data_IF_593436504035
#
_entry.id   IF_593436504035
#
_cell.length_a   1.000
_cell.length_b   1.000
_cell.length_c   1.000
_cell.angle_alpha   90.00
_cell.angle_beta   90.00
_cell.angle_gamma   90.00
#
_symmetry.space_group_name_H-M   'P 1'
#
loop_
_entity.id
_entity.type
_entity.pdbx_description
1 polymer ?
#
# COMPACT_ATOMS: atom_id res chain seq x y z
N UNK A 1 -36.53 27.74 8.64
CA UNK A 1 -35.57 26.97 9.39
C UNK A 1 -35.43 25.35 9.10
N UNK A 2 -34.94 24.75 8.28
CA UNK A 2 -35.39 23.39 7.45
C UNK A 2 -35.14 22.12 8.91
N UNK A 3 -36.02 21.62 8.95
CA UNK A 3 -35.77 20.01 9.71
C UNK A 3 -34.66 19.52 9.32
N UNK A 4 -34.04 19.13 7.95
CA UNK A 4 -32.70 18.29 7.25
C UNK A 4 -31.55 19.41 7.13
N UNK A 5 -32.11 20.78 7.11
CA UNK A 5 -30.66 21.19 7.38
C UNK A 5 -30.39 21.37 8.60
N UNK A 6 -31.09 21.60 9.81
CA UNK A 6 -31.10 21.26 11.32
C UNK A 6 -30.68 19.86 11.77
N UNK A 7 -30.84 18.89 11.21
CA UNK A 7 -30.46 17.53 11.00
C UNK A 7 -28.63 17.42 10.81
N UNK A 8 -28.61 17.88 9.43
CA UNK A 8 -27.65 17.86 8.97
C UNK A 8 -26.63 18.60 9.74
N UNK A 9 -26.65 19.75 9.92
CA UNK A 9 -25.87 21.00 10.91
C UNK A 9 -25.72 20.39 12.34
N UNK A 10 -26.71 19.72 13.02
CA UNK A 10 -26.28 19.21 14.32
C UNK A 10 -25.69 17.88 14.05
N UNK A 11 -25.67 16.92 13.17
CA UNK A 11 -24.87 15.72 13.13
C UNK A 11 -23.64 16.48 12.61
N UNK A 12 -23.15 17.32 11.76
CA UNK A 12 -21.82 18.22 11.75
C UNK A 12 -21.19 18.77 13.26
N UNK A 13 -21.71 19.68 13.87
CA UNK A 13 -21.49 19.84 15.05
C UNK A 13 -21.20 19.34 16.42
N UNK A 14 -22.09 18.57 16.49
CA UNK A 14 -21.86 17.57 17.83
C UNK A 14 -21.06 16.29 17.67
N UNK A 15 -21.35 15.60 16.55
CA UNK A 15 -20.83 14.55 16.23
C UNK A 15 -18.97 14.73 15.65
N UNK A 16 -18.87 15.82 14.93
CA UNK A 16 -17.44 16.22 14.82
C UNK A 16 -16.52 16.23 15.25
N UNK A 17 -16.37 17.31 16.46
CA UNK A 17 -15.83 17.36 17.47
C UNK A 17 -14.87 16.12 18.31
N UNK A 18 -15.27 15.50 19.25
CA UNK A 18 -15.20 14.41 19.84
C UNK A 18 -14.20 13.09 18.61
N UNK A 19 -15.09 12.62 17.49
CA UNK A 19 -15.06 12.37 16.54
C UNK A 19 -13.17 12.43 16.09
N UNK A 20 -13.24 13.62 15.64
CA UNK A 20 -12.00 14.39 15.53
C UNK A 20 -10.52 14.65 16.40
N UNK A 21 -11.24 14.64 17.78
CA UNK A 21 -9.82 14.83 18.65
C UNK A 21 -9.87 13.16 18.56
N UNK A 22 -9.80 12.30 18.15
CA UNK A 22 -9.35 10.40 18.00
C UNK A 22 -8.70 10.83 16.93
N UNK A 23 -8.24 11.70 16.27
CA UNK A 23 -7.36 11.35 15.09
C UNK A 23 -5.75 12.02 15.56
N UNK A 24 -4.83 11.89 15.00
CA UNK A 24 -3.70 12.29 15.08
C UNK A 24 -3.32 13.75 14.60
N UNK A 25 -2.50 14.92 15.21
CA UNK A 25 -3.05 16.59 14.64
C UNK A 25 -2.86 16.77 13.51
N UNK A 26 -1.88 16.09 12.81
CA UNK A 26 -1.55 16.12 11.02
C UNK A 26 -3.32 15.81 10.34
N UNK A 27 -3.88 14.63 11.04
CA UNK A 27 -5.08 14.04 10.56
C UNK A 27 -6.03 15.40 10.44
N UNK A 28 -6.18 15.92 11.89
CA UNK A 28 -7.98 16.77 12.29
C UNK A 28 -6.72 17.95 11.82
N UNK A 29 -5.98 18.76 11.25
CA UNK A 29 -5.76 19.49 10.35
C UNK A 29 -5.91 19.63 9.07
N UNK A 30 -5.68 18.49 8.36
CA UNK A 30 -5.56 17.83 7.06
C UNK A 30 -7.94 17.78 6.91
N UNK A 31 -8.41 17.44 8.13
CA UNK A 31 -10.10 17.10 7.43
C UNK A 31 -10.10 18.68 7.84
N UNK A 32 -9.72 19.65 8.91
CA UNK A 32 -10.17 21.17 8.89
C UNK A 32 -10.00 21.88 7.17
N UNK A 33 -9.28 21.46 6.85
CA UNK A 33 -9.75 22.53 5.63
C UNK A 33 -10.40 22.19 4.40
N UNK A 34 -11.02 22.84 4.31
CA UNK A 34 -11.95 22.96 2.96
C UNK A 34 -11.57 22.37 1.79
N UNK A 35 -12.32 21.75 1.00
CA UNK A 35 -12.20 21.42 -0.23
C UNK A 35 -11.95 22.86 -1.16
N UNK A 36 -11.25 22.61 -1.83
CA UNK A 36 -10.94 23.59 -2.78
C UNK A 36 -12.05 23.77 -3.76
N UNK A 37 -12.99 24.15 -3.88
CA UNK A 37 -13.98 23.44 -5.56
C UNK A 37 -14.38 24.99 -6.04
N UNK A 38 -13.49 24.53 -7.59
CA UNK A 38 -13.33 26.07 -8.21
C UNK A 38 -14.63 25.60 -9.68
N UNK A 39 -14.49 24.43 -9.86
CA UNK A 39 -15.36 24.16 -11.30
C UNK A 39 -15.60 22.53 -10.58
N UNK A 40 -15.50 22.00 -9.84
CA UNK A 40 -15.85 20.36 -9.49
C UNK A 40 -15.73 19.46 -10.35
N UNK A 41 -14.12 19.82 -10.84
CA UNK A 41 -13.89 18.54 -11.65
C UNK A 41 -12.23 18.62 -11.29
N UNK A 42 -11.61 17.28 -11.82
CA UNK A 42 -10.17 16.80 -11.78
C UNK A 42 -9.35 18.08 -11.62
N UNK A 43 -9.81 19.60 -12.45
CA UNK A 43 -8.90 20.57 -12.66
C UNK A 43 -8.71 21.15 -11.64
N UNK A 44 -9.46 20.85 -10.38
CA UNK A 44 -9.18 22.04 -9.43
C UNK A 44 -7.97 21.12 -8.78
N UNK A 45 -7.74 20.15 -8.64
CA UNK A 45 -6.39 19.26 -8.15
C UNK A 45 -5.33 20.22 -8.81
N UNK A 46 -4.56 21.23 -7.78
CA UNK A 46 -2.87 21.46 -8.60
C UNK A 46 -2.06 21.05 -8.58
N UNK A 47 -1.77 20.05 -6.89
CA UNK A 47 -0.82 19.21 -6.64
C UNK A 47 -1.17 17.88 -5.94
N UNK A 48 -0.30 16.90 -6.92
CA UNK A 48 -0.10 15.59 -6.54
C UNK A 48 0.73 15.15 -5.61
N UNK A 49 1.12 14.72 -4.46
CA UNK A 49 1.97 14.40 -3.60
C UNK A 49 1.81 12.45 -3.74
N UNK A 50 2.88 12.11 -4.02
CA UNK A 50 2.99 10.05 -4.24
C UNK A 50 3.81 10.03 -3.02
N UNK A 51 3.23 9.72 -2.22
CA UNK A 51 4.27 9.13 -0.94
C UNK A 51 4.19 7.45 -0.60
N UNK A 52 5.77 7.20 -1.48
CA UNK A 52 5.81 5.98 -1.59
C UNK A 52 6.56 5.13 -0.83
N UNK A 53 5.61 3.96 0.03
CA UNK A 53 6.15 3.00 1.24
C UNK A 53 7.05 1.77 0.90
N UNK A 54 7.38 1.26 1.94
CA UNK A 54 8.25 -0.06 1.31
C UNK A 54 7.92 -0.96 2.26
N UNK A 55 7.51 -2.82 1.88
CA UNK A 55 7.86 -3.89 1.58
C UNK A 55 6.65 -4.36 3.13
N UNK A 56 5.37 -3.90 2.83
CA UNK A 56 3.70 -4.40 3.66
C UNK A 56 3.13 -4.63 2.77
N UNK A 57 2.60 -5.52 3.01
CA UNK A 57 1.25 -6.02 1.94
C UNK A 57 0.02 -5.22 2.66
N UNK A 58 -1.14 -5.50 2.12
CA UNK A 58 -2.50 -4.72 2.48
C UNK A 58 -3.16 -5.75 3.56
N UNK A 59 -2.72 -7.09 3.41
CA UNK A 59 -3.45 -7.60 5.01
C UNK A 59 -2.59 -7.21 5.89
N UNK A 60 -1.44 -6.83 5.91
CA UNK A 60 -0.29 -6.83 6.80
C UNK A 60 -0.54 -5.94 7.59
N UNK A 61 -1.25 -4.51 7.34
CA UNK A 61 -1.56 -3.14 7.19
C UNK A 61 -2.92 -3.38 8.17
N UNK A 62 -3.79 -3.94 7.39
CA UNK A 62 -5.42 -3.20 6.99
C UNK A 62 -6.61 -4.72 7.25
N UNK A 63 -5.47 -5.97 7.01
CA UNK A 63 -6.36 -7.31 6.94
C UNK A 63 -7.72 -7.33 8.30
N UNK A 64 -7.32 -6.51 9.23
CA UNK A 64 -8.14 -6.33 10.24
C UNK A 64 -9.06 -4.87 10.06
N UNK A 65 -8.56 -3.87 9.40
CA UNK A 65 -9.87 -2.78 9.50
C UNK A 65 -11.04 -2.71 9.26
N UNK A 66 -12.23 -2.66 9.61
CA UNK A 66 -13.47 -2.55 9.12
C UNK A 66 -13.90 -2.34 8.03
N UNK A 67 -14.40 -2.86 7.11
CA UNK A 67 -15.05 -1.85 5.94
C UNK A 67 -14.38 -2.56 4.46
N UNK A 68 -13.43 -3.29 4.92
CA UNK A 68 -12.25 -3.74 3.59
C UNK A 68 -12.43 -5.63 3.57
N UNK A 69 -11.91 -5.62 2.10
CA UNK A 69 -11.84 -7.24 1.92
C UNK A 69 -10.48 -7.82 2.38
N UNK A 70 -10.72 -8.05 3.83
CA UNK A 70 -9.85 -8.51 4.67
C UNK A 70 -9.83 -9.71 5.27
N UNK A 71 -9.07 -10.51 6.55
CA UNK A 71 -9.56 -11.41 7.21
C UNK A 71 -10.77 -11.95 7.75
N UNK A 72 -11.83 -10.79 7.75
CA UNK A 72 -13.27 -11.23 7.88
C UNK A 72 -13.99 -11.42 6.62
N UNK A 73 -13.36 -11.49 5.54
CA UNK A 73 -13.93 -12.45 4.52
C UNK A 73 -14.25 -12.99 4.22
N UNK A 74 -15.91 -13.09 4.17
CA UNK A 74 -16.65 -14.74 4.07
C UNK A 74 -16.55 -15.63 2.43
N UNK A 75 -16.06 -14.90 1.57
CA UNK A 75 -16.09 -15.56 0.61
C UNK A 75 -14.59 -14.99 0.31
N UNK A 76 -13.34 -16.13 0.67
CA UNK A 76 -11.69 -15.77 0.26
C UNK A 76 -11.96 -17.01 -0.65
N UNK A 77 -10.86 -16.89 -1.74
CA UNK A 77 -10.31 -17.95 -2.41
C UNK A 77 -10.30 -18.97 -2.20
N UNK A 78 -11.49 -19.86 -2.39
CA UNK A 78 -11.46 -21.15 -2.00
C UNK A 78 -10.16 -21.77 -2.75
N UNK A 79 -9.54 -23.09 -1.53
CA UNK A 79 -8.19 -23.73 -2.10
C UNK A 79 -8.69 -25.26 -1.96
N UNK A 80 -7.69 -25.59 -2.64
CA UNK A 80 -7.70 -27.24 -2.60
C UNK A 80 -7.88 -27.96 -0.97
N UNK A 81 -8.94 -28.89 -0.65
CA UNK A 81 -9.18 -29.81 0.31
C UNK A 81 -9.75 -28.52 1.46
N UNK A 82 -10.82 -27.72 0.81
CA UNK A 82 -11.63 -27.19 1.49
C UNK A 82 -10.91 -26.03 2.45
N UNK A 83 -9.21 -26.10 2.00
CA UNK A 83 -8.81 -24.57 3.03
C UNK A 83 -9.57 -23.73 2.69
N UNK A 84 -8.96 -22.31 3.64
CA UNK A 84 -8.81 -21.07 2.73
C UNK A 84 -7.81 -20.72 2.57
N UNK A 85 -7.66 -19.55 1.88
CA UNK A 85 -6.30 -18.94 1.44
C UNK A 85 -5.44 -18.57 2.87
N UNK A 86 -5.83 -18.06 3.76
CA UNK A 86 -5.16 -17.76 4.79
C UNK A 86 -4.80 -18.99 5.63
N UNK A 87 -4.95 -20.28 5.24
CA UNK A 87 -4.84 -21.40 5.82
C UNK A 87 -3.45 -21.61 4.80
N UNK A 88 -2.34 -21.42 5.46
CA UNK A 88 -1.13 -21.58 4.17
C UNK A 88 0.10 -23.37 5.15
N UNK A 89 0.41 -23.73 4.75
CA UNK A 89 1.75 -25.00 4.64
C UNK A 89 3.02 -24.07 5.14
N UNK A 90 3.87 -25.19 5.92
CA UNK A 90 5.23 -24.79 6.29
C UNK A 90 5.84 -25.75 5.29
N UNK A 91 7.73 -26.21 5.38
CA UNK A 91 8.26 -27.23 4.89
C UNK A 91 7.66 -28.44 5.07
N UNK A 92 7.45 -28.47 6.46
CA UNK A 92 7.01 -29.77 7.28
C UNK A 92 5.63 -30.18 7.25
N UNK A 93 4.52 -29.44 6.04
CA UNK A 93 3.44 -29.33 5.91
C UNK A 93 2.22 -29.00 7.60
N UNK A 94 3.04 -28.42 8.18
CA UNK A 94 1.97 -27.96 9.48
C UNK A 94 1.52 -26.56 8.87
N UNK A 95 0.39 -26.65 8.82
CA UNK A 95 -0.70 -25.18 9.04
C UNK A 95 0.22 -23.94 9.47
N UNK A 96 0.31 -23.05 9.06
CA UNK A 96 0.44 -21.59 9.74
C UNK A 96 -1.11 -20.81 9.12
N UNK A 97 -1.22 -20.16 10.49
CA UNK A 97 -2.55 -18.95 9.81
C UNK A 97 -2.13 -17.47 10.27
N UNK A 98 -2.94 -16.70 9.49
CA UNK A 98 -2.10 -15.30 10.45
C UNK A 98 -2.26 -15.04 11.49
N UNK A 99 -1.02 -14.19 12.02
CA UNK A 99 -1.38 -14.33 13.51
C UNK A 99 -1.09 -12.70 13.85
N UNK A 100 -1.63 -11.92 14.90
CA UNK A 100 -1.19 -11.16 15.47
C UNK A 100 0.52 -10.90 15.86
N UNK A 101 0.95 -9.64 15.47
CA UNK A 101 2.36 -8.91 15.44
C UNK A 101 1.90 -8.19 17.02
N UNK A 102 2.32 -9.05 18.21
CA UNK A 102 1.53 -7.88 19.41
C UNK A 102 2.62 -7.19 20.46
N UNK A 103 2.79 -6.16 20.34
CA UNK A 103 3.70 -5.10 20.72
C UNK A 103 4.10 -5.39 22.22
N UNK A 104 2.73 -6.30 22.83
CA UNK A 104 3.07 -6.24 24.28
C UNK A 104 4.14 -6.93 24.17
N UNK A 105 3.91 -8.41 23.33
CA UNK A 105 5.18 -9.74 23.66
C UNK A 105 6.56 -9.51 22.96
N UNK A 106 6.46 -8.14 22.54
CA UNK A 106 7.50 -7.88 22.12
C UNK A 106 7.96 -7.19 20.81
N UNK A 107 8.75 -6.53 20.09
CA UNK A 107 8.71 -5.40 19.32
C UNK A 107 8.22 -6.04 17.95
N UNK A 108 6.58 -5.77 17.71
CA UNK A 108 6.01 -6.07 16.50
C UNK A 108 6.52 -5.50 15.46
N UNK A 109 7.22 -4.32 14.95
CA UNK A 109 7.01 -3.23 14.10
C UNK A 109 8.41 -3.79 13.66
N UNK A 110 9.18 -4.60 14.41
CA UNK A 110 10.76 -4.91 14.02
C UNK A 110 11.01 -6.39 13.40
N UNK A 111 9.92 -7.25 12.89
CA UNK A 111 9.56 -8.68 12.52
C UNK A 111 10.76 -8.77 11.13
N UNK A 112 11.45 -9.47 11.51
CA UNK A 112 12.36 -9.99 10.09
C UNK A 112 11.77 -9.87 8.82
N UNK A 113 12.59 -8.86 7.63
CA UNK A 113 11.31 -8.76 6.44
C UNK A 113 11.31 -10.36 5.61
N UNK A 114 10.54 -10.24 4.48
CA UNK A 114 10.15 -11.53 3.74
C UNK A 114 11.03 -11.60 2.40
N UNK A 115 10.87 -12.29 1.74
CA UNK A 115 11.85 -12.32 0.72
C UNK A 115 10.80 -11.63 -0.76
N UNK A 116 11.60 -10.99 -1.28
CA UNK A 116 10.91 -10.06 -2.64
C UNK A 116 11.18 -9.96 -3.42
N UNK A 117 12.10 -10.96 -4.02
CA UNK A 117 12.50 -10.93 -5.62
C UNK A 117 11.70 -11.62 -5.98
N UNK A 118 11.81 -11.57 -7.84
CA UNK A 118 10.75 -12.11 -8.68
C UNK A 118 10.49 -13.34 -8.67
N UNK A 119 11.32 -14.59 -8.33
CA UNK A 119 11.29 -15.93 -8.05
C UNK A 119 10.19 -16.20 -7.02
N UNK A 120 10.49 -15.49 -5.18
CA UNK A 120 9.80 -16.04 -4.17
C UNK A 120 8.20 -15.49 -4.40
N UNK A 121 8.37 -14.01 -5.74
CA UNK A 121 7.34 -13.60 -5.66
C UNK A 121 6.23 -14.24 -6.43
N UNK A 122 6.65 -14.88 -7.50
CA UNK A 122 5.80 -15.59 -8.42
C UNK A 122 5.46 -16.97 -7.81
N UNK A 123 6.59 -17.42 -7.20
CA UNK A 123 6.17 -18.63 -6.16
C UNK A 123 5.06 -18.67 -5.52
N UNK A 124 5.21 -17.52 -4.59
CA UNK A 124 3.78 -17.90 -3.33
C UNK A 124 2.73 -17.03 -3.87
N UNK A 125 2.97 -16.36 -5.50
CA UNK A 125 1.77 -16.19 -5.71
C UNK A 125 0.73 -17.23 -6.65
N UNK A 126 1.80 -18.15 -6.92
CA UNK A 126 1.60 -19.85 -7.63
C UNK A 126 0.62 -19.76 -8.93
N UNK A 127 0.81 -18.77 -9.51
CA UNK A 127 -0.31 -18.91 -10.73
C UNK A 127 -1.54 -18.36 -10.74
N UNK A 128 -1.73 -17.42 -9.12
CA UNK A 128 -3.07 -17.23 -8.83
C UNK A 128 -4.00 -17.91 -8.02
N UNK A 129 -3.28 -18.93 -7.32
CA UNK A 129 -3.58 -20.17 -6.59
C UNK A 129 -3.19 -19.29 -4.91
N UNK A 130 -2.53 -18.88 -4.90
CA UNK A 130 -1.90 -17.84 -3.64
C UNK A 130 -1.55 -19.11 -2.63
N UNK A 131 -0.65 -20.36 -3.27
CA UNK A 131 -1.18 -21.24 -2.45
C UNK A 131 0.52 -21.50 -1.10
N UNK A 132 1.73 -21.05 -1.66
CA UNK A 132 2.78 -21.06 -1.23
C UNK A 132 3.18 -20.02 -0.51
N UNK A 133 3.04 -19.19 0.44
CA UNK A 133 3.26 -18.10 0.76
C UNK A 133 4.55 -18.18 1.67
N UNK A 134 4.32 -19.43 2.75
CA UNK A 134 4.93 -19.62 3.80
C UNK A 134 6.34 -19.81 3.33
N UNK A 135 5.75 -20.68 2.38
CA UNK A 135 7.01 -21.66 1.27
C UNK A 135 8.31 -20.56 1.16
N UNK A 136 7.87 -19.79 0.05
CA UNK A 136 8.50 -18.98 -0.98
C UNK A 136 9.17 -17.72 -0.03
N UNK A 137 7.76 -16.85 1.00
CA UNK A 137 7.81 -15.60 1.67
C UNK A 137 8.23 -15.77 3.13
N UNK A 138 8.58 -17.13 4.02
CA UNK A 138 9.13 -17.49 5.20
C UNK A 138 7.55 -17.11 6.30
N UNK A 139 7.07 -18.03 7.64
CA UNK A 139 6.58 -17.95 8.39
C UNK A 139 6.02 -15.87 8.68
N UNK A 140 6.69 -15.59 8.74
CA UNK A 140 6.39 -14.24 8.92
C UNK A 140 5.63 -13.52 7.46
N UNK A 141 5.93 -13.95 7.01
CA UNK A 141 4.59 -13.21 5.58
C UNK A 141 3.07 -13.57 6.24
N UNK A 142 3.16 -14.28 6.92
CA UNK A 142 1.63 -14.46 8.14
C UNK A 142 1.34 -13.17 9.07
N UNK A 143 2.16 -12.54 9.50
CA UNK A 143 1.79 -11.82 10.50
C UNK A 143 1.42 -10.77 9.67
N UNK A 144 0.47 -10.04 10.87
CA UNK A 144 -0.51 -9.11 10.38
C UNK A 144 -0.32 -8.04 12.10
N UNK A 145 -0.73 -6.53 11.55
CA UNK A 145 -0.70 -5.82 13.18
C UNK A 145 -2.07 -5.37 12.92
N UNK A 146 -2.56 -5.12 14.01
CA UNK A 146 -3.80 -4.13 14.77
C UNK A 146 -3.92 -3.01 14.43
N UNK A 147 -4.92 -2.29 15.01
CA UNK A 147 -4.37 -0.72 15.10
C UNK A 147 -3.62 0.22 16.00
N UNK A 148 -3.12 -0.84 17.19
CA UNK A 148 -2.58 -0.36 18.19
C UNK A 148 -0.88 -0.42 17.33
N UNK A 149 -0.56 -1.48 16.70
CA UNK A 149 0.86 -1.13 16.29
C UNK A 149 0.92 -0.22 14.80
N UNK A 150 -0.22 0.18 14.44
CA UNK A 150 -0.25 0.95 12.97
C UNK A 150 -1.15 2.18 13.07
N UNK A 151 -1.24 2.48 14.65
CA UNK A 151 -2.19 3.59 15.00
C UNK A 151 -2.65 5.10 13.58
N UNK A 152 -1.39 5.47 13.57
CA UNK A 152 -1.46 6.82 12.13
C UNK A 152 -1.81 5.84 10.96
N UNK A 153 -1.77 4.58 10.11
CA UNK A 153 -1.93 4.44 9.44
C UNK A 153 -3.60 3.93 9.31
N UNK A 154 -4.32 3.08 10.21
CA UNK A 154 -5.51 3.30 10.58
C UNK A 154 -6.21 4.11 10.64
N UNK A 155 -5.50 5.33 11.27
CA UNK A 155 -6.27 7.15 11.48
C UNK A 155 -6.26 7.44 10.33
N UNK A 156 -5.21 7.24 9.42
CA UNK A 156 -5.42 7.69 7.71
C UNK A 156 -6.46 6.74 7.12
N UNK A 157 -6.82 5.71 7.13
CA UNK A 157 -7.92 4.90 6.58
C UNK A 157 -9.49 4.90 6.73
N UNK A 158 -9.31 5.95 7.83
CA UNK A 158 -10.55 5.88 8.37
C UNK A 158 -11.04 7.40 8.48
N UNK A 159 -10.12 8.16 8.20
CA UNK A 159 -10.30 9.84 7.99
C UNK A 159 -10.56 9.87 6.10
N UNK A 160 -10.03 9.08 5.24
CA UNK A 160 -9.87 9.13 3.80
C UNK A 160 -10.32 7.82 3.11
N UNK A 161 -9.73 7.95 2.03
CA UNK A 161 -10.29 6.79 0.81
C UNK A 161 -9.21 5.88 0.82
N UNK A 162 -9.59 4.25 1.11
CA UNK A 162 -8.41 3.54 0.96
C UNK A 162 -8.94 2.50 -0.62
N UNK A 163 -8.28 2.18 -0.73
CA UNK A 163 -8.60 1.17 -1.98
C UNK A 163 -7.68 -0.35 -1.68
N UNK A 164 -8.97 -1.10 -0.85
CA UNK A 164 -8.68 -2.09 -1.28
C UNK A 164 -8.60 -3.14 -2.26
N UNK A 165 -8.49 -3.08 -3.24
CA UNK A 165 -8.28 -3.92 -4.70
C UNK A 165 -7.11 -2.68 -5.01
N UNK A 166 -6.19 -2.35 -4.88
CA UNK A 166 -5.08 -2.08 -5.15
C UNK A 166 -4.06 -2.79 -4.84
N UNK A 167 -3.34 -3.25 -6.18
CA UNK A 167 -1.85 -4.38 -6.26
C UNK A 167 -0.76 -3.90 -6.98
N UNK A 168 0.05 -4.41 -6.42
CA UNK A 168 1.36 -3.96 -7.17
C UNK A 168 1.58 -4.26 -8.71
N UNK A 169 2.03 -3.42 -9.29
CA UNK A 169 2.34 -3.72 -10.90
C UNK A 169 2.58 -5.44 -11.01
N UNK A 170 3.47 -5.60 -10.10
CA UNK A 170 4.47 -7.04 -10.99
C UNK A 170 4.97 -7.83 -9.33
N UNK A 171 4.49 -9.21 -9.13
CA UNK A 171 5.13 -9.90 -8.44
C UNK A 171 6.77 -9.95 -8.44
N UNK A 172 7.45 -8.80 -7.87
CA UNK A 172 8.56 -8.65 -8.09
C UNK A 172 9.24 -7.49 -6.67
N UNK A 173 10.55 -7.28 -7.01
CA UNK A 173 11.46 -6.00 -5.93
C UNK A 173 10.50 -4.86 -6.20
N UNK A 174 11.41 -4.33 -5.32
CA UNK A 174 11.37 -2.78 -5.00
C UNK A 174 11.66 -1.97 -6.27
N UNK A 175 12.29 -2.22 -7.19
CA UNK A 175 12.78 -1.47 -7.95
C UNK A 175 11.72 -1.47 -9.40
N UNK A 176 11.57 -2.88 -9.80
CA UNK A 176 10.29 -3.30 -10.62
C UNK A 176 9.25 -2.69 -10.86
N UNK A 177 8.96 -2.56 -9.58
CA UNK A 177 7.71 -1.93 -9.12
C UNK A 177 7.43 -0.53 -8.96
N UNK A 178 8.47 0.09 -8.43
CA UNK A 178 8.64 1.69 -8.62
C UNK A 178 8.69 2.42 -9.86
N UNK A 179 9.40 1.32 -11.18
CA UNK A 179 9.36 1.83 -11.86
C UNK A 179 7.90 2.45 -12.76
N UNK A 180 6.98 1.25 -12.52
CA UNK A 180 5.61 1.90 -13.08
C UNK A 180 5.01 2.93 -12.36
N UNK A 181 5.38 3.33 -11.62
CA UNK A 181 5.15 4.61 -10.81
C UNK A 181 5.94 5.96 -11.65
N UNK A 182 6.88 5.87 -12.15
CA UNK A 182 7.81 6.47 -12.82
C UNK A 182 7.21 6.86 -13.99
N UNK A 183 7.21 5.69 -14.86
CA UNK A 183 7.15 5.04 -16.48
C UNK A 183 5.92 4.62 -17.17
N UNK A 184 5.25 3.93 -16.04
CA UNK A 184 3.90 3.21 -15.84
C UNK A 184 4.26 1.51 -16.60
N UNK A 185 5.69 1.54 -17.12
CA UNK A 185 6.23 0.19 -17.55
C UNK A 185 7.42 -0.36 -16.88
N UNK A 186 7.58 -1.34 -16.91
CA UNK A 186 9.31 -1.85 -16.36
C UNK A 186 9.90 -2.15 -17.66
N UNK A 187 9.48 -2.32 -18.75
CA UNK A 187 10.36 -1.68 -20.02
C UNK A 187 10.44 -2.23 -21.56
N UNK A 188 9.84 -3.52 -21.51
CA UNK A 188 9.59 -4.29 -22.63
C UNK A 188 9.23 -3.54 -23.67
N UNK A 189 7.88 -2.58 -23.33
CA UNK A 189 7.44 -1.90 -24.94
C UNK A 189 8.31 -0.93 -24.93
N UNK A 190 9.37 -0.25 -24.49
CA UNK A 190 9.99 0.78 -24.85
C UNK A 190 11.71 0.54 -25.08
N UNK A 191 12.21 -0.45 -24.58
CA UNK A 191 13.73 -0.73 -25.29
C UNK A 191 13.64 -2.10 -25.09
N UNK A 192 13.02 -3.16 -25.21
CA UNK A 192 12.73 -4.81 -25.60
C UNK A 192 13.31 -5.58 -24.37
N UNK A 193 13.73 -5.05 -23.28
CA UNK A 193 14.28 -5.73 -21.50
C UNK A 193 13.17 -5.38 -20.92
N UNK A 194 13.10 -6.03 -20.12
CA UNK A 194 12.13 -5.69 -18.75
C UNK A 194 12.74 -6.38 -17.68
N UNK A 195 12.73 -4.99 -17.13
CA UNK A 195 13.57 -4.86 -15.44
C UNK A 195 12.32 -6.28 -14.48
N UNK A 196 12.87 -6.83 -14.04
CA UNK A 196 12.14 -8.04 -13.25
C UNK A 196 13.22 -8.11 -11.78
N UNK A 197 14.03 -7.34 -11.54
CA UNK A 197 15.43 -7.76 -10.29
C UNK A 197 15.54 -6.17 -10.04
N UNK A 198 15.77 -6.19 -8.84
CA UNK A 198 16.38 -4.71 -8.47
C UNK A 198 17.63 -4.30 -8.78
N UNK A 199 17.79 -3.35 -9.54
CA UNK A 199 19.48 -2.81 -10.15
C UNK A 199 19.10 -1.54 -10.17
N UNK A 200 20.61 -0.63 -10.19
CA UNK A 200 20.36 0.66 -10.69
C UNK A 200 19.80 1.40 -8.96
N UNK A 201 20.64 0.83 -7.64
CA UNK A 201 19.79 1.19 -6.67
C UNK A 201 20.38 2.84 -5.78
N UNK A 202 21.63 3.34 -6.68
CA UNK A 202 22.75 3.82 -6.31
C UNK A 202 22.44 5.07 -6.82
N UNK A 203 22.83 6.45 -6.69
CA UNK A 203 23.23 7.87 -8.02
C UNK A 203 24.20 7.34 -8.81
N UNK A 204 23.96 6.61 -10.03
CA UNK A 204 24.78 7.23 -11.39
C UNK A 204 25.30 7.15 -11.74
N UNK A 205 26.46 7.21 -12.65
CA UNK A 205 25.92 8.43 -13.92
C UNK A 205 25.31 8.74 -14.91
N UNK A 206 24.50 9.99 -15.32
CA UNK A 206 23.40 9.90 -15.92
C UNK A 206 23.85 9.14 -17.46
N UNK A 207 24.86 8.34 -17.96
CA UNK A 207 24.56 7.42 -19.28
C UNK A 207 24.55 6.17 -18.20
N UNK A 208 24.10 5.81 -17.16
CA UNK A 208 23.90 4.12 -17.24
C UNK A 208 21.98 4.40 -16.31
N UNK A 209 21.44 3.50 -16.87
CA UNK A 209 19.97 3.34 -16.43
C UNK A 209 19.24 3.23 -18.17
N UNK A 210 17.73 3.33 -17.88
CA UNK A 210 16.98 3.07 -18.77
C UNK A 210 16.71 4.11 -19.74
N UNK A 211 16.44 3.91 -21.10
CA UNK A 211 16.61 4.95 -22.11
C UNK A 211 14.95 5.07 -22.43
N UNK A 212 14.32 4.68 -21.75
CA UNK A 212 12.86 4.91 -21.68
C UNK A 212 12.17 5.97 -21.05
N UNK A 213 11.35 7.03 -21.44
CA UNK A 213 10.80 8.42 -21.34
C UNK A 213 9.67 7.60 -19.87
N UNK A 214 10.14 8.67 -18.60
CA UNK A 214 9.50 8.76 -17.55
C UNK A 214 8.58 9.76 -17.52
N UNK A 215 7.68 9.71 -16.17
CA UNK A 215 6.80 10.64 -16.46
C UNK A 215 6.91 12.06 -15.69
N UNK A 216 8.46 12.27 -15.06
CA UNK A 216 9.09 13.50 -14.60
C UNK A 216 9.34 13.99 -15.92
N UNK A 217 10.18 13.01 -16.61
CA UNK A 217 10.05 14.08 -18.46
C UNK A 217 9.40 14.70 -19.24
N UNK A 218 8.47 13.84 -19.09
CA UNK A 218 7.02 14.20 -19.51
C UNK A 218 6.25 15.59 -18.97
N UNK A 219 6.47 15.30 -17.71
CA UNK A 219 5.98 16.53 -16.94
C UNK A 219 6.93 17.97 -17.16
N UNK A 220 8.31 17.47 -17.10
CA UNK A 220 9.29 18.96 -17.70
C UNK A 220 8.90 19.48 -19.13
N UNK A 221 8.52 18.59 -20.21
CA UNK A 221 8.33 18.90 -21.31
C UNK A 221 6.91 19.63 -21.64
N UNK A 222 5.96 19.31 -20.47
CA UNK A 222 5.06 19.97 -20.74
C UNK A 222 4.87 21.43 -19.94
N UNK A 223 5.88 21.39 -19.17
CA UNK A 223 6.09 22.63 -18.25
C UNK A 223 5.84 22.35 -16.82
N UNK A 224 5.26 21.31 -16.38
CA UNK A 224 4.55 21.40 -15.07
C UNK A 224 5.84 21.04 -14.27
N UNK A 225 5.63 21.22 -13.13
CA UNK A 225 6.98 21.70 -11.88
C UNK A 225 6.86 20.98 -11.21
N UNK A 226 8.21 19.57 -10.85
CA UNK A 226 7.76 18.48 -10.08
C UNK A 226 9.13 18.57 -9.25
N UNK A 227 9.29 17.84 -8.30
CA UNK A 227 9.88 17.24 -7.43
C UNK A 227 10.34 16.25 -7.12
N UNK A 228 11.38 15.25 -6.88
CA UNK A 228 11.87 14.49 -5.76
C UNK A 228 12.10 14.28 -4.93
N UNK A 229 11.50 13.68 -3.78
CA UNK A 229 12.11 13.60 -2.37
C UNK A 229 12.72 12.15 -2.24
N UNK A 230 13.82 12.22 -1.78
CA UNK A 230 14.30 10.89 -1.17
C UNK A 230 15.50 11.13 -0.38
N UNK A 231 15.36 10.08 1.11
CA UNK A 231 16.33 10.36 1.84
C UNK A 231 17.24 9.51 1.23
N UNK A 232 18.50 10.08 1.46
CA UNK A 232 20.01 9.61 0.83
C UNK A 232 19.78 8.15 1.86
N UNK A 233 20.31 7.31 1.31
CA UNK A 233 20.86 6.11 2.17
C UNK A 233 21.77 6.37 2.33
N UNK A 234 22.80 6.64 3.41
CA UNK A 234 24.72 6.40 3.79
C UNK A 234 24.70 5.28 4.39
#
# INVERSE_FOLDING_TARGET
MNRREFLLNSTKTMFGTAALASFPLSIQKALAIDAKVESGTIQDVKHIVILTQENRSFDNYFGTLKGVRGFGDRFTIPMTEGRKVWEQYDANKKKVLPYHLDSHLGNAQRVTGTNHSWSDGQGAWDNGRMSDWVTHKQPQSMGYYKKQEVEYQFALANAFTICDAYHCAMHAGTNPNRKFIWTGTNGPTGAGVASVVNEFDGIGPSTEGYEWTTYPERLQQAGVTWKVYQKHAG
#
